data_IF_516007924704
#
_entry.id   IF_516007924704
#
_cell.length_a   1.000
_cell.length_b   1.000
_cell.length_c   1.000
_cell.angle_alpha   90.00
_cell.angle_beta   90.00
_cell.angle_gamma   90.00
#
_symmetry.space_group_name_H-M   'P 1'
#
loop_
_entity.id
_entity.type
_entity.pdbx_description
1 polymer ?
#
# COMPACT_ATOMS: atom_id res chain seq x y z
N UNK A 1 -55.26 45.98 -7.34
CA UNK A 1 -54.78 45.94 -8.62
C UNK A 1 -53.59 44.58 -8.34
N UNK A 2 -54.19 43.73 -9.87
CA UNK A 2 -53.30 42.57 -9.66
C UNK A 2 -51.84 42.42 -9.89
N UNK A 3 -51.16 42.41 -8.79
CA UNK A 3 -49.06 42.70 -9.23
C UNK A 3 -49.48 41.03 -9.42
N UNK A 4 -49.61 40.67 -10.79
CA UNK A 4 -49.39 39.55 -10.81
C UNK A 4 -47.77 39.21 -11.40
N UNK A 5 -46.69 38.71 -11.33
CA UNK A 5 -45.61 37.85 -11.28
C UNK A 5 -45.84 38.19 -13.42
N UNK A 6 -44.74 38.62 -14.02
CA UNK A 6 -44.81 38.54 -15.32
C UNK A 6 -43.97 37.72 -16.15
N UNK A 7 -44.58 36.57 -17.30
CA UNK A 7 -43.58 35.90 -17.94
C UNK A 7 -42.16 35.52 -17.82
N UNK A 8 -41.87 36.82 -17.97
CA UNK A 8 -40.32 36.68 -18.10
C UNK A 8 -39.91 36.89 -17.16
N UNK A 9 -39.98 37.80 -15.90
CA UNK A 9 -39.40 37.38 -14.62
C UNK A 9 -39.92 36.07 -14.23
N UNK A 10 -40.88 35.62 -14.42
CA UNK A 10 -40.45 34.00 -13.56
C UNK A 10 -39.95 32.94 -14.81
N UNK A 11 -39.32 33.52 -15.80
CA UNK A 11 -38.51 32.91 -16.69
C UNK A 11 -37.52 32.68 -16.05
N UNK A 12 -36.81 34.39 -16.01
CA UNK A 12 -35.21 34.79 -15.39
C UNK A 12 -35.15 34.27 -13.59
N UNK A 13 -36.25 33.99 -12.83
CA UNK A 13 -36.57 33.15 -11.78
C UNK A 13 -35.96 31.81 -12.16
N UNK A 14 -36.83 31.08 -12.90
CA UNK A 14 -36.39 29.91 -13.05
C UNK A 14 -34.96 29.45 -13.49
N UNK A 15 -34.71 30.16 -14.38
CA UNK A 15 -32.86 30.06 -15.06
C UNK A 15 -32.40 30.02 -14.05
N UNK A 16 -32.09 30.65 -13.03
CA UNK A 16 -31.48 31.05 -12.04
C UNK A 16 -31.39 29.99 -11.28
N UNK A 17 -32.54 29.72 -10.77
CA UNK A 17 -32.91 28.25 -9.97
C UNK A 17 -31.83 26.96 -10.26
N UNK A 18 -32.54 27.04 -11.44
CA UNK A 18 -31.81 25.73 -12.29
C UNK A 18 -29.83 26.00 -12.30
N UNK A 19 -29.42 27.16 -12.56
CA UNK A 19 -28.15 27.46 -12.74
C UNK A 19 -27.30 27.14 -11.34
N UNK A 20 -28.14 27.45 -9.91
CA UNK A 20 -27.47 27.55 -8.96
C UNK A 20 -27.65 25.79 -8.74
N UNK A 21 -28.58 25.24 -8.87
CA UNK A 21 -28.94 23.64 -9.01
C UNK A 21 -27.86 22.92 -9.29
N UNK A 22 -27.56 23.52 -10.28
CA UNK A 22 -26.14 22.96 -11.35
C UNK A 22 -25.43 22.51 -10.20
N UNK A 23 -24.88 23.94 -10.25
CA UNK A 23 -23.83 24.22 -9.40
C UNK A 23 -23.52 23.84 -8.23
N UNK A 24 -24.61 23.49 -7.28
CA UNK A 24 -24.48 22.73 -6.18
C UNK A 24 -24.57 21.30 -6.75
N UNK A 25 -24.98 20.83 -7.50
CA UNK A 25 -24.81 19.26 -7.96
C UNK A 25 -23.50 19.38 -7.88
N UNK A 26 -22.49 19.83 -9.38
CA UNK A 26 -21.22 19.81 -9.22
C UNK A 26 -20.42 19.69 -8.02
N UNK A 27 -20.60 20.85 -7.06
CA UNK A 27 -19.83 20.87 -5.66
C UNK A 27 -19.73 19.41 -4.83
N UNK A 28 -21.21 18.73 -5.08
CA UNK A 28 -21.08 17.50 -4.45
C UNK A 28 -20.88 16.54 -5.29
N UNK A 29 -20.43 16.15 -5.87
CA UNK A 29 -19.83 15.44 -6.83
C UNK A 29 -18.39 15.29 -6.76
N UNK A 30 -18.05 16.47 -6.79
CA UNK A 30 -16.50 17.04 -6.10
C UNK A 30 -16.00 16.63 -5.02
N UNK A 31 -16.76 17.07 -4.18
CA UNK A 31 -16.86 16.74 -2.57
C UNK A 31 -16.77 15.06 -2.80
N UNK A 32 -17.32 14.20 -3.09
CA UNK A 32 -17.64 13.02 -2.71
C UNK A 32 -16.46 12.20 -4.11
N UNK A 33 -15.89 12.87 -4.59
CA UNK A 33 -14.94 12.17 -5.40
C UNK A 33 -13.22 12.57 -4.44
N UNK A 34 -13.21 13.40 -3.72
CA UNK A 34 -12.59 13.98 -3.08
C UNK A 34 -12.60 13.01 -1.82
N UNK A 35 -14.08 12.39 -1.20
CA UNK A 35 -14.00 11.62 0.16
C UNK A 35 -13.09 10.50 -0.51
N UNK A 36 -14.09 9.81 -1.43
CA UNK A 36 -13.45 8.47 -2.26
C UNK A 36 -12.70 8.55 -1.72
N UNK A 37 -11.27 9.39 -2.71
CA UNK A 37 -10.17 8.96 -3.04
C UNK A 37 -8.97 8.74 -1.64
N UNK A 38 -9.68 10.48 -0.40
CA UNK A 38 -8.61 10.34 0.37
C UNK A 38 -8.75 8.93 1.26
N UNK A 39 -9.81 8.42 1.73
CA UNK A 39 -10.75 7.46 2.03
C UNK A 39 -9.97 5.85 1.69
N UNK A 40 -9.80 5.63 0.06
CA UNK A 40 -9.08 4.54 -0.19
C UNK A 40 -7.45 4.94 -0.02
N UNK A 41 -7.08 6.05 -0.24
CA UNK A 41 -5.68 6.29 0.17
C UNK A 41 -5.19 6.04 1.41
N UNK A 42 -5.84 6.52 2.48
CA UNK A 42 -6.09 5.83 4.15
C UNK A 42 -6.27 4.65 4.08
N UNK A 43 -7.29 4.01 3.65
CA UNK A 43 -6.89 2.68 3.41
C UNK A 43 -5.95 1.63 2.62
N UNK A 44 -5.29 2.18 1.79
CA UNK A 44 -3.82 1.56 0.76
C UNK A 44 -2.36 1.56 2.18
N UNK A 45 -2.67 3.06 2.80
CA UNK A 45 -1.52 3.38 3.44
C UNK A 45 -1.88 2.74 5.45
N UNK A 46 -2.51 2.07 5.69
CA UNK A 46 -2.93 1.31 6.76
C UNK A 46 -2.86 0.42 6.12
N UNK A 47 -2.68 -0.34 5.62
CA UNK A 47 -2.93 -1.59 5.24
C UNK A 47 -1.27 -2.00 5.23
N UNK A 48 -0.06 -1.12 4.26
CA UNK A 48 1.11 -0.83 3.86
C UNK A 48 1.49 -0.99 5.66
N UNK A 49 1.26 -0.08 6.38
CA UNK A 49 1.77 0.36 7.56
C UNK A 49 1.57 -0.96 9.08
N UNK A 50 0.65 -1.74 8.36
CA UNK A 50 0.21 -2.95 9.37
C UNK A 50 0.85 -3.89 8.93
N UNK A 51 0.82 -4.21 7.88
CA UNK A 51 1.83 -5.77 7.45
C UNK A 51 3.12 -5.52 7.82
N UNK A 52 3.57 -4.00 7.20
CA UNK A 52 4.90 -4.01 7.61
C UNK A 52 5.79 -3.87 9.10
N UNK A 53 4.40 -3.11 9.88
CA UNK A 53 4.93 -3.33 11.10
C UNK A 53 4.54 -5.04 11.81
N UNK A 54 3.71 -5.35 11.33
CA UNK A 54 3.68 -7.45 11.59
C UNK A 54 5.31 -8.02 11.02
N UNK A 55 5.56 -7.88 9.89
CA UNK A 55 6.89 -8.25 9.57
C UNK A 55 8.11 -7.91 10.04
N UNK A 56 8.10 -6.47 10.55
CA UNK A 56 9.44 -6.19 11.39
C UNK A 56 9.00 -6.60 13.10
N UNK A 57 8.21 -6.52 13.03
CA UNK A 57 8.03 -7.31 14.66
C UNK A 57 8.62 -8.62 14.92
N UNK A 58 8.28 -9.60 13.60
CA UNK A 58 8.59 -10.67 13.80
C UNK A 58 10.35 -10.96 13.24
N UNK A 59 10.67 -10.00 11.96
CA UNK A 59 12.13 -9.97 12.27
C UNK A 59 12.86 -9.46 13.29
N UNK A 60 12.46 -8.52 14.40
CA UNK A 60 13.04 -8.12 15.29
C UNK A 60 13.13 -8.87 16.63
N UNK A 61 11.53 -9.09 16.33
CA UNK A 61 11.61 -10.54 18.01
C UNK A 61 12.68 -12.11 17.56
N UNK A 62 12.25 -12.32 16.05
CA UNK A 62 13.30 -13.68 15.69
C UNK A 62 14.25 -13.70 15.16
N UNK A 63 14.84 -13.09 14.43
CA UNK A 63 15.87 -12.19 13.62
C UNK A 63 15.50 -13.50 12.44
N UNK A 64 16.32 -13.01 11.40
CA UNK A 64 15.83 -13.83 10.14
C UNK A 64 17.12 -14.52 10.16
N UNK A 65 17.09 -15.99 9.13
CA UNK A 65 18.25 -16.58 9.12
C UNK A 65 17.76 -17.02 7.26
N UNK A 66 16.67 -17.36 6.84
CA UNK A 66 17.36 -17.26 5.22
C UNK A 66 15.62 -16.43 4.70
N UNK A 67 15.59 -16.38 3.40
CA UNK A 67 14.70 -16.19 2.70
C UNK A 67 14.48 -16.78 1.65
N UNK A 68 13.20 -17.54 0.77
CA UNK A 68 13.21 -17.91 0.12
C UNK A 68 11.34 -18.05 -0.58
N UNK A 69 12.06 -18.59 -1.55
CA UNK A 69 10.70 -18.69 -2.67
C UNK A 69 9.92 -19.36 -2.24
N UNK A 70 8.54 -19.86 -1.48
CA UNK A 70 7.71 -20.67 -1.26
C UNK A 70 6.54 -21.10 -2.71
N UNK A 71 7.03 -20.61 -3.57
CA UNK A 71 5.98 -20.57 -5.27
C UNK A 71 5.87 -19.53 -6.12
N UNK A 72 5.11 -19.10 -7.02
CA UNK A 72 5.25 -18.06 -8.08
C UNK A 72 4.87 -16.94 -7.20
N UNK A 73 4.64 -16.91 -6.29
CA UNK A 73 3.83 -15.36 -5.86
C UNK A 73 3.93 -15.64 -4.45
N UNK A 74 5.00 -16.09 -3.09
CA UNK A 74 5.08 -16.34 -1.99
C UNK A 74 6.76 -15.99 -1.42
N UNK A 75 6.93 -15.41 -0.54
CA UNK A 75 8.03 -15.50 0.22
C UNK A 75 7.85 -16.12 1.65
N UNK A 76 8.64 -16.79 1.92
CA UNK A 76 9.82 -17.40 3.23
C UNK A 76 10.23 -16.87 4.01
N UNK A 77 9.93 -16.42 5.09
CA UNK A 77 10.63 -16.23 5.82
C UNK A 77 10.65 -17.13 6.59
N UNK A 78 12.55 -17.40 6.81
CA UNK A 78 12.72 -18.34 7.97
C UNK A 78 13.42 -18.01 9.34
N UNK A 79 12.87 -17.95 10.63
CA UNK A 79 13.71 -17.22 11.80
C UNK A 79 14.58 -18.25 11.88
N UNK A 80 15.69 -17.89 12.85
CA UNK A 80 17.00 -18.09 13.81
C UNK A 80 15.97 -19.20 14.79
N UNK A 81 15.05 -19.35 15.45
CA UNK A 81 14.27 -20.31 16.05
C UNK A 81 13.30 -21.53 14.90
N UNK A 82 13.90 -21.55 13.71
CA UNK A 82 13.23 -22.47 13.22
C UNK A 82 11.44 -22.35 12.63
N UNK A 83 10.80 -21.58 13.38
CA UNK A 83 10.04 -21.05 12.64
C UNK A 83 9.75 -20.57 11.08
N UNK A 84 8.38 -20.56 10.60
CA UNK A 84 9.02 -20.04 9.51
C UNK A 84 7.41 -19.15 8.79
N UNK A 85 7.41 -18.08 8.83
CA UNK A 85 6.11 -17.23 8.08
C UNK A 85 6.18 -16.70 6.36
N UNK A 86 5.05 -16.85 5.84
CA UNK A 86 4.58 -17.15 4.44
C UNK A 86 4.13 -15.70 4.44
N UNK A 87 4.64 -14.58 3.82
CA UNK A 87 4.09 -13.66 2.78
C UNK A 87 3.68 -14.10 1.25
N UNK A 88 2.48 -13.95 0.99
CA UNK A 88 1.82 -14.67 -0.11
C UNK A 88 1.18 -13.47 -0.95
N UNK A 89 1.52 -13.24 -2.31
CA UNK A 89 0.83 -11.97 -2.95
C UNK A 89 0.26 -12.78 -4.08
N UNK A 90 -1.00 -13.28 -3.87
CA UNK A 90 -1.56 -13.99 -5.00
C UNK A 90 -3.04 -12.49 -5.42
N UNK A 91 -2.89 -13.04 -6.83
CA UNK A 91 -4.06 -12.32 -7.40
C UNK A 91 -4.60 -11.19 -7.30
N UNK A 92 -4.84 -10.28 -5.93
CA UNK A 92 -5.28 -9.45 -5.40
C UNK A 92 -5.00 -9.77 -4.30
N UNK A 93 -4.59 -10.16 -3.63
CA UNK A 93 -4.77 -10.89 -1.81
C UNK A 93 -3.07 -10.58 -1.06
N UNK A 94 -3.21 -9.55 -0.35
CA UNK A 94 -1.93 -10.16 0.58
C UNK A 94 -2.06 -10.52 1.87
N UNK A 95 -1.08 -11.74 2.33
CA UNK A 95 -1.09 -12.26 3.38
C UNK A 95 -0.07 -12.80 3.96
N UNK A 96 0.21 -12.44 5.45
CA UNK A 96 1.62 -12.31 6.26
C UNK A 96 0.54 -12.93 7.74
N UNK A 97 0.25 -13.91 8.11
CA UNK A 97 0.18 -15.12 8.57
C UNK A 97 -1.43 -14.96 8.65
N UNK A 98 -1.71 -14.35 10.18
CA UNK A 98 -3.02 -13.75 10.36
C UNK A 98 -3.48 -12.12 10.08
N UNK A 99 -2.88 -11.49 9.18
CA UNK A 99 -3.08 -10.53 8.46
C UNK A 99 -3.64 -10.96 7.10
N UNK A 100 -4.47 -10.37 6.46
CA UNK A 100 -4.84 -10.92 5.28
C UNK A 100 -5.75 -9.59 5.23
N UNK A 101 -5.26 -9.29 3.69
CA UNK A 101 -6.11 -8.21 3.03
C UNK A 101 -6.28 -8.61 1.40
N UNK A 102 -7.62 -7.71 1.20
CA UNK A 102 -7.60 -8.08 -0.35
C UNK A 102 -7.27 -6.37 -1.25
N UNK A 103 -6.68 -6.42 -2.15
CA UNK A 103 -6.69 -5.30 -2.57
C UNK A 103 -7.78 -4.47 -3.29
N UNK A 104 -8.36 -3.31 -3.23
CA UNK A 104 -9.56 -3.17 -4.24
C UNK A 104 -9.09 -3.76 -6.10
N UNK A 105 -10.07 -3.71 -6.58
CA UNK A 105 -10.53 -4.13 -8.38
C UNK A 105 -9.18 -3.11 -8.95
N UNK A 106 -9.31 -1.65 -8.42
CA UNK A 106 -8.38 -1.12 -9.31
C UNK A 106 -6.67 -1.10 -8.72
N UNK A 107 -6.14 -1.61 -7.92
CA UNK A 107 -5.04 -2.13 -7.32
C UNK A 107 -4.13 -3.65 -7.76
N UNK A 108 -2.68 -3.47 -8.27
CA UNK A 108 -2.15 -4.60 -8.43
C UNK A 108 -0.84 -4.21 -7.75
N UNK A 109 -0.22 -5.72 -7.57
CA UNK A 109 1.27 -5.82 -7.29
C UNK A 109 2.13 -5.18 -8.51
N UNK A 110 3.32 -4.49 -8.26
CA UNK A 110 4.35 -4.29 -9.29
C UNK A 110 5.14 -5.45 -8.75
N UNK A 111 6.37 -5.11 -9.63
CA UNK A 111 7.31 -6.27 -9.58
C UNK A 111 8.61 -6.32 -8.47
N UNK A 112 8.86 -7.27 -7.54
CA UNK A 112 8.68 -7.64 -6.33
C UNK A 112 10.70 -8.32 -6.18
N UNK A 113 10.99 -7.50 -5.54
CA UNK A 113 12.36 -7.24 -5.29
C UNK A 113 13.13 -7.84 -3.95
N UNK A 114 13.57 -8.49 -3.78
CA UNK A 114 14.19 -8.94 -2.21
C UNK A 114 15.78 -8.13 -3.07
N UNK A 115 16.37 -7.52 -2.01
CA UNK A 115 17.70 -6.78 -2.88
C UNK A 115 18.47 -7.05 -1.26
N UNK A 116 19.99 -7.69 -1.05
CA UNK A 116 20.79 -7.50 -0.26
C UNK A 116 22.23 -7.17 -0.59
N UNK A 117 22.55 -6.31 0.42
CA UNK A 117 24.02 -5.38 0.04
C UNK A 117 24.67 -5.21 1.36
N UNK A 118 26.04 -5.77 0.76
CA UNK A 118 26.89 -5.94 2.16
C UNK A 118 27.34 -4.49 2.20
N UNK A 119 27.55 -4.31 3.59
CA UNK A 119 27.69 -2.82 3.97
C UNK A 119 29.66 -2.90 4.09
N UNK A 120 30.71 -1.93 2.77
CA UNK A 120 31.73 -2.51 3.41
C UNK A 120 32.66 -2.10 4.65
N UNK A 121 32.30 -1.15 5.20
CA UNK A 121 32.95 -0.76 6.55
C UNK A 121 32.25 -0.89 8.00
N UNK A 122 33.13 -2.37 7.77
CA UNK A 122 31.86 -3.41 9.30
C UNK A 122 33.23 -3.08 10.43
N UNK A 123 32.55 -2.60 11.33
CA UNK A 123 33.03 -2.51 12.55
C UNK A 123 32.45 -3.93 13.36
N UNK A 124 33.61 -4.42 14.05
CA UNK A 124 33.86 -6.50 14.89
C UNK A 124 32.18 -5.72 15.85
N UNK A 125 31.33 -6.83 15.66
CA UNK A 125 30.10 -6.96 15.80
C UNK A 125 29.21 -6.11 15.66
N UNK A 126 29.12 -5.27 14.52
CA UNK A 126 27.89 -4.13 13.79
C UNK A 126 27.18 -5.53 12.61
N UNK A 127 26.07 -5.36 12.46
CA UNK A 127 25.56 -5.63 11.16
C UNK A 127 26.70 -5.36 9.71
N UNK A 128 26.60 -6.17 8.69
CA UNK A 128 27.60 -6.07 7.41
C UNK A 128 26.32 -6.07 6.15
N UNK A 129 25.36 -6.03 6.11
CA UNK A 129 24.21 -6.76 5.51
C UNK A 129 22.85 -5.95 5.52
N UNK A 130 22.65 -5.21 4.86
CA UNK A 130 21.39 -4.57 4.83
C UNK A 130 20.27 -5.70 3.46
N UNK A 131 19.40 -6.61 4.34
CA UNK A 131 18.03 -6.50 3.39
C UNK A 131 17.19 -5.72 3.12
N UNK A 132 17.07 -5.46 1.69
CA UNK A 132 15.53 -4.29 1.58
C UNK A 132 14.86 -5.21 0.61
N UNK A 133 13.20 -5.70 0.70
CA UNK A 133 12.26 -5.91 0.35
C UNK A 133 11.25 -5.30 -0.18
N UNK A 134 11.21 -5.40 -1.55
CA UNK A 134 10.39 -4.00 -2.30
C UNK A 134 9.39 -4.66 -2.81
N UNK A 135 7.89 -4.69 -2.26
CA UNK A 135 6.53 -5.21 -2.92
C UNK A 135 6.18 -3.85 -3.40
N UNK A 136 5.81 -3.40 -4.20
CA UNK A 136 5.13 -2.05 -4.57
C UNK A 136 3.16 -2.71 -5.06
N UNK A 137 2.92 -1.53 -4.38
CA UNK A 137 1.26 -1.88 -4.61
C UNK A 137 0.86 -0.80 -5.18
N UNK A 138 0.45 -0.43 -6.79
CA UNK A 138 -0.40 0.76 -7.50
C UNK A 138 -1.67 0.50 -7.68
N UNK A 139 -2.53 2.11 -7.25
CA UNK A 139 -3.59 2.21 -7.73
C UNK A 139 -4.32 2.88 -9.50
N UNK A 140 -4.61 2.41 -9.82
CA UNK A 140 -5.10 3.46 -10.96
C UNK A 140 -6.15 5.10 -10.75
N UNK A 141 -5.96 4.92 -9.23
CA UNK A 141 -6.61 6.41 -9.22
C UNK A 141 -5.30 7.43 -8.95
N UNK A 142 -4.35 6.60 -8.30
CA UNK A 142 -3.16 7.66 -8.16
C UNK A 142 -1.96 7.32 -8.88
N UNK A 143 -2.08 8.07 -9.99
CA UNK A 143 -0.71 7.27 -10.65
C UNK A 143 1.00 7.88 -10.18
N UNK A 144 1.12 6.67 -10.22
CA UNK A 144 2.81 6.96 -9.98
C UNK A 144 3.08 7.18 -8.16
N UNK A 145 2.00 6.46 -7.34
CA UNK A 145 2.14 6.86 -6.06
C UNK A 145 2.49 4.74 -5.54
N UNK A 146 3.09 4.44 -4.80
CA UNK A 146 3.48 3.28 -4.17
C UNK A 146 2.72 3.48 -3.00
N UNK A 147 1.72 2.55 -2.96
CA UNK A 147 1.25 2.30 -2.05
C UNK A 147 1.64 0.82 -0.86
N UNK A 148 3.01 0.19 -1.41
CA UNK A 148 3.23 -1.52 -1.16
C UNK A 148 3.86 -1.39 0.22
N UNK A 149 4.91 -2.39 0.56
CA UNK A 149 5.68 -2.60 1.11
C UNK A 149 7.47 -2.23 0.94
N UNK A 150 7.74 -1.66 2.09
CA UNK A 150 9.36 -1.66 1.30
C UNK A 150 10.07 -1.85 3.32
N UNK A 151 10.59 -2.78 3.52
CA UNK A 151 10.82 -3.27 4.50
C UNK A 151 12.55 -3.18 3.95
N UNK A 152 13.67 -2.69 5.15
CA UNK A 152 14.73 -2.12 5.45
C UNK A 152 15.03 -3.05 6.89
N UNK A 153 16.05 -3.92 6.53
CA UNK A 153 16.61 -4.61 7.88
C UNK A 153 18.13 -5.07 7.56
N UNK A 154 18.91 -4.49 8.78
CA UNK A 154 20.31 -4.49 9.12
C UNK A 154 20.04 -5.79 9.95
N UNK A 155 21.03 -6.98 9.10
CA UNK A 155 21.66 -8.26 9.40
C UNK A 155 23.30 -8.22 9.30
N UNK A 156 23.70 -9.40 10.00
CA UNK A 156 25.47 -10.04 10.29
C UNK A 156 25.08 -10.98 9.01
N UNK A 157 25.88 -11.32 8.04
CA UNK A 157 26.21 -12.72 7.03
C UNK A 157 26.25 -13.67 7.94
N UNK A 158 26.95 -13.64 8.93
CA UNK A 158 27.11 -14.78 9.92
C UNK A 158 26.14 -15.30 10.48
N UNK A 159 24.93 -14.63 10.92
CA UNK A 159 23.89 -15.29 11.21
C UNK A 159 22.25 -15.35 10.25
N UNK A 160 22.55 -15.20 9.40
CA UNK A 160 21.79 -15.36 8.50
C UNK A 160 22.43 -15.42 6.55
N UNK A 161 21.21 -16.41 6.03
CA UNK A 161 22.05 -16.96 5.09
C UNK A 161 20.98 -16.26 3.81
N UNK A 162 21.14 -14.77 3.02
CA UNK A 162 19.95 -14.58 2.72
C UNK A 162 20.29 -13.81 1.35
N UNK A 163 19.81 -14.40 0.46
CA UNK A 163 20.29 -13.98 -1.58
C UNK A 163 19.44 -13.25 -1.71
N UNK A 164 19.40 -12.52 -3.18
CA UNK A 164 18.98 -11.53 -3.86
C UNK A 164 17.68 -12.17 -4.49
N UNK A 165 16.51 -11.91 -4.28
CA UNK A 165 15.35 -12.47 -5.43
C UNK A 165 14.65 -11.64 -5.92
N UNK A 166 13.95 -11.93 -7.22
CA UNK A 166 13.03 -11.30 -8.08
C UNK A 166 11.95 -11.61 -8.57
N UNK A 167 10.95 -11.42 -8.74
CA UNK A 167 9.68 -11.76 -9.36
C UNK A 167 9.57 -10.67 -10.51
#
# INVERSE_FOLDING_TARGET
MKKGFTVVELIASFTLAIIIAVLMFQVVLVLKGIFTNSGLKTQLLNKQALISDNIYKKINEKGISTISKCGTKCLRFTYLDNTTSDLVFEENKLAFEDYKFALDDKSSFGPITVEVEKVSVVSLGNPDSILQIKLPIYNTTFENQDFGINIVYQFSSSSANITSLSY
#
